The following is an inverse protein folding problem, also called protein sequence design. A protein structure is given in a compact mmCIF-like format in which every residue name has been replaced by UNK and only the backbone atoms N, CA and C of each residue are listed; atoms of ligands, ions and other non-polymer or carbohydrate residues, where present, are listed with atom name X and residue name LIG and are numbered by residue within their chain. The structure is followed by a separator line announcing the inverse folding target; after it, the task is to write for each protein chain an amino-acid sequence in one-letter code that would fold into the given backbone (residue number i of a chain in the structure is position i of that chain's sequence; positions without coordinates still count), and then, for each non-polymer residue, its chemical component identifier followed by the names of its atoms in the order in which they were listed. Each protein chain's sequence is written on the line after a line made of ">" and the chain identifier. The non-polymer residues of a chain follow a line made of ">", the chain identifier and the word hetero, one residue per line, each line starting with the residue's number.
data_IF_126639640586
#
_entry.id   IF_126639640586
#
_cell.length_a   1.000
_cell.length_b   1.000
_cell.length_c   1.000
_cell.angle_alpha   90.00
_cell.angle_beta   90.00
_cell.angle_gamma   90.00
#
_symmetry.space_group_name_H-M   'P 1'
#
loop_
_entity.id
_entity.type
_entity.pdbx_description
1 polymer ?
#
# COMPACT_ATOMS: atom_id res chain seq x y z
N UNK A 1 23.22 5.29 23.00
CA UNK A 1 22.39 5.29 24.14
C UNK A 1 23.48 6.80 24.62
N UNK A 2 25.00 6.10 25.46
CA UNK A 2 25.81 7.50 26.36
C UNK A 2 25.13 8.67 25.40
N UNK A 3 26.14 8.84 24.25
CA UNK A 3 26.54 9.83 23.50
C UNK A 3 25.13 10.57 23.11
N UNK A 4 23.94 10.13 23.23
CA UNK A 4 22.68 11.11 22.27
C UNK A 4 22.18 12.04 24.13
N UNK A 5 22.17 10.83 25.23
CA UNK A 5 22.13 11.77 26.39
C UNK A 5 23.21 13.10 27.06
N UNK A 6 24.01 12.71 26.57
CA UNK A 6 25.13 13.44 26.76
C UNK A 6 25.41 15.10 25.70
N UNK A 7 24.29 14.87 24.47
CA UNK A 7 23.73 15.57 23.51
C UNK A 7 22.73 16.06 23.93
N UNK A 8 22.05 15.96 24.52
CA UNK A 8 20.46 16.18 25.40
C UNK A 8 20.81 16.91 26.74
N UNK A 9 21.94 16.62 27.71
CA UNK A 9 22.31 17.61 28.73
C UNK A 9 23.10 18.71 28.68
N UNK A 10 23.52 19.21 27.17
CA UNK A 10 24.03 20.34 26.41
C UNK A 10 23.02 21.20 26.33
N UNK A 11 21.77 20.84 25.77
CA UNK A 11 21.07 21.72 25.16
C UNK A 11 19.43 22.53 26.88
N UNK A 12 20.11 21.33 27.63
CA UNK A 12 19.27 21.83 28.71
C UNK A 12 18.76 23.50 29.12
N UNK A 13 20.00 24.53 29.29
CA UNK A 13 19.90 25.86 29.47
C UNK A 13 19.10 26.61 28.27
N UNK A 14 19.23 26.32 27.15
CA UNK A 14 19.03 26.75 25.58
C UNK A 14 17.63 26.88 25.92
N UNK A 15 16.79 28.20 25.59
CA UNK A 15 15.55 28.62 25.27
C UNK A 15 14.68 27.54 23.74
N UNK A 16 13.83 26.94 23.85
CA UNK A 16 13.33 25.79 23.04
C UNK A 16 13.00 26.27 21.99
N UNK A 17 13.07 27.57 21.81
CA UNK A 17 13.24 27.88 20.04
C UNK A 17 14.46 27.73 19.34
N UNK A 18 15.44 28.36 20.52
CA UNK A 18 17.15 27.93 19.96
C UNK A 18 17.38 26.48 19.69
N UNK A 19 17.01 25.74 20.84
CA UNK A 19 17.34 24.45 20.52
C UNK A 19 16.32 23.91 19.10
N UNK A 20 15.50 23.93 18.97
CA UNK A 20 14.49 23.95 17.30
C UNK A 20 15.59 23.98 16.52
N UNK A 21 15.88 25.48 16.01
CA UNK A 21 16.84 25.62 15.43
C UNK A 21 18.00 25.02 15.26
N UNK A 22 18.78 25.03 16.15
CA UNK A 22 20.27 24.33 15.78
C UNK A 22 19.77 22.71 15.71
N UNK A 23 18.47 22.23 16.11
CA UNK A 23 18.25 20.55 15.56
C UNK A 23 18.06 20.76 14.30
N UNK A 24 16.45 22.08 13.32
CA UNK A 24 17.09 21.69 12.13
C UNK A 24 17.85 22.63 11.19
N UNK A 25 19.25 22.88 11.87
CA UNK A 25 20.09 23.14 11.28
C UNK A 25 21.13 22.19 11.38
N UNK A 26 21.30 21.29 12.30
CA UNK A 26 22.04 20.47 12.49
C UNK A 26 22.13 18.93 11.49
N UNK A 27 20.76 18.61 11.71
CA UNK A 27 20.62 16.79 11.49
C UNK A 27 20.05 17.27 9.92
N UNK A 28 20.14 18.28 8.59
CA UNK A 28 19.77 18.43 7.04
C UNK A 28 21.74 18.02 6.84
N UNK A 29 22.77 18.72 7.73
CA UNK A 29 24.03 18.80 7.45
C UNK A 29 24.81 17.60 8.02
N UNK A 30 23.97 17.00 9.22
CA UNK A 30 24.26 15.45 9.42
C UNK A 30 23.71 14.28 8.52
N UNK A 31 22.90 14.65 7.69
CA UNK A 31 21.89 13.93 6.76
C UNK A 31 23.31 14.07 5.37
N UNK A 32 23.25 15.13 4.81
CA UNK A 32 24.25 15.32 3.57
C UNK A 32 25.86 14.86 3.61
N UNK A 33 26.60 14.83 5.23
CA UNK A 33 27.48 14.62 5.17
C UNK A 33 27.67 13.08 5.08
N UNK A 34 26.12 12.34 5.46
CA UNK A 34 26.47 10.94 5.76
C UNK A 34 26.09 10.32 4.65
N UNK A 35 25.18 11.35 3.91
CA UNK A 35 24.92 10.66 2.84
C UNK A 35 26.03 10.82 1.23
N UNK A 36 27.11 11.52 1.47
CA UNK A 36 28.29 11.84 1.07
C UNK A 36 29.22 10.84 1.08
N UNK A 37 29.19 10.49 2.67
CA UNK A 37 30.46 9.70 2.81
C UNK A 37 30.08 7.91 2.52
N UNK A 38 28.94 7.87 3.23
CA UNK A 38 28.11 6.24 3.11
C UNK A 38 27.39 5.84 1.79
N UNK A 39 27.19 7.05 0.84
CA UNK A 39 26.30 6.84 -0.45
C UNK A 39 25.06 5.65 0.31
N UNK A 40 24.82 6.17 0.93
CA UNK A 40 23.39 5.31 1.74
C UNK A 40 22.52 6.34 2.31
N UNK A 41 21.18 6.57 2.34
CA UNK A 41 20.31 7.70 2.68
C UNK A 41 19.67 6.76 4.67
N UNK A 42 19.76 8.37 5.36
CA UNK A 42 19.99 8.01 6.67
C UNK A 42 18.64 7.67 7.14
N UNK A 43 17.41 7.65 6.65
CA UNK A 43 16.24 7.12 6.28
C UNK A 43 15.93 6.72 5.44
N UNK A 44 15.51 5.28 5.12
CA UNK A 44 14.87 4.50 4.13
C UNK A 44 13.49 4.82 4.28
N UNK A 45 12.89 6.01 3.49
CA UNK A 45 11.84 6.03 3.20
C UNK A 45 11.22 7.56 3.47
N UNK A 46 10.79 8.64 1.91
CA UNK A 46 10.10 8.18 1.03
C UNK A 46 10.23 8.88 0.31
N UNK A 47 10.15 8.89 -1.64
CA UNK A 47 9.01 7.34 -1.80
C UNK A 47 8.39 6.43 -2.63
N UNK A 48 7.67 6.13 -2.62
CA UNK A 48 7.14 4.49 -2.87
C UNK A 48 6.93 4.06 -4.49
N UNK A 49 7.47 5.24 -5.13
CA UNK A 49 7.07 4.84 -6.72
C UNK A 49 8.96 5.87 -7.77
N UNK A 50 9.54 4.80 -8.03
CA UNK A 50 10.58 5.41 -9.07
C UNK A 50 10.06 4.58 -10.36
N UNK A 51 9.26 5.83 -11.10
CA UNK A 51 8.89 5.42 -12.54
C UNK A 51 10.23 4.98 -13.87
N UNK A 52 10.79 3.95 -14.27
CA UNK A 52 11.40 4.10 -15.21
C UNK A 52 13.39 4.50 -14.66
N UNK A 53 13.40 4.22 -13.95
CA UNK A 53 15.07 4.37 -13.04
C UNK A 53 15.26 5.75 -12.81
N UNK A 54 14.08 7.12 -12.51
CA UNK A 54 14.74 8.33 -12.52
C UNK A 54 14.40 8.74 -10.44
N UNK A 55 15.14 9.14 -10.14
CA UNK A 55 14.88 9.79 -9.23
C UNK A 55 13.52 9.95 -8.67
N UNK A 56 13.16 9.97 -7.24
CA UNK A 56 11.98 9.98 -6.76
C UNK A 56 11.01 10.94 -7.19
N UNK A 57 12.03 12.52 -7.18
CA UNK A 57 11.34 13.95 -6.92
C UNK A 57 11.37 13.93 -8.57
N UNK A 58 12.11 13.26 -9.42
CA UNK A 58 11.53 13.54 -11.09
C UNK A 58 10.68 12.51 -11.24
N UNK A 59 10.23 11.75 -10.59
CA UNK A 59 9.21 10.76 -10.73
C UNK A 59 7.62 11.58 -10.87
N UNK A 60 7.20 12.55 -9.96
CA UNK A 60 6.13 13.37 -9.29
C UNK A 60 6.14 14.26 -10.14
N UNK A 61 7.26 15.26 -10.54
CA UNK A 61 7.18 16.01 -11.95
C UNK A 61 7.12 15.46 -13.06
N UNK A 62 7.31 14.71 -13.61
CA UNK A 62 7.32 14.05 -14.70
C UNK A 62 6.08 13.05 -15.26
N UNK A 63 5.77 12.43 -14.44
CA UNK A 63 4.28 11.41 -14.36
C UNK A 63 3.09 11.89 -13.91
N UNK A 64 2.42 13.18 -13.87
CA UNK A 64 1.37 13.15 -12.91
C UNK A 64 0.60 12.57 -13.31
N UNK A 65 0.55 11.82 -14.60
CA UNK A 65 -1.13 11.08 -15.55
C UNK A 65 -1.08 9.57 -14.26
N UNK A 66 0.15 9.18 -13.91
CA UNK A 66 0.12 7.87 -12.96
C UNK A 66 -0.48 8.14 -11.85
N UNK A 67 -0.19 9.80 -11.35
CA UNK A 67 -0.86 9.97 -9.72
C UNK A 67 -2.18 10.84 -10.03
N UNK A 68 -2.22 11.23 -11.19
CA UNK A 68 -3.69 11.78 -11.52
C UNK A 68 -4.90 10.26 -11.50
N UNK A 69 -4.48 8.96 -12.42
CA UNK A 69 -5.30 8.11 -12.55
C UNK A 69 -5.55 7.71 -11.03
N UNK A 70 -4.44 7.12 -9.57
CA UNK A 70 -5.04 7.16 -7.86
C UNK A 70 -5.94 7.99 -7.64
N UNK A 71 -5.82 9.89 -8.07
CA UNK A 71 -6.43 10.50 -7.32
C UNK A 71 -8.05 10.20 -8.04
N UNK A 72 -8.62 9.96 -8.94
CA UNK A 72 -9.04 9.25 -9.69
C UNK A 72 -10.45 8.22 -9.23
N UNK A 73 -9.81 7.16 -9.27
CA UNK A 73 -9.82 6.28 -8.61
C UNK A 73 -10.22 6.38 -7.22
N UNK A 74 -9.47 6.80 -6.51
CA UNK A 74 -10.02 7.55 -4.56
C UNK A 74 -10.99 8.10 -4.70
N UNK A 75 -11.12 9.02 -5.64
CA UNK A 75 -12.69 9.78 -5.91
C UNK A 75 -13.76 9.05 -6.36
N UNK A 76 -13.35 8.07 -6.90
CA UNK A 76 -14.08 6.64 -7.68
C UNK A 76 -14.95 6.08 -6.25
N UNK A 77 -14.25 5.78 -5.45
CA UNK A 77 -14.59 5.05 -4.36
C UNK A 77 -14.47 5.47 -2.93
N UNK A 78 -14.09 6.69 -3.17
CA UNK A 78 -15.18 7.87 -2.35
C UNK A 78 -16.76 7.98 -2.53
N UNK A 79 -17.10 7.70 -3.66
CA UNK A 79 -17.77 8.20 -3.81
C UNK A 79 -19.21 6.95 -4.08
N UNK A 80 -18.44 5.80 -4.02
CA UNK A 80 -18.96 4.33 -4.52
C UNK A 80 -19.35 4.34 -3.24
N UNK A 81 -18.72 4.60 -1.81
CA UNK A 81 -18.58 4.30 -0.22
C UNK A 81 -19.41 5.09 0.51
N UNK A 82 -19.38 6.17 -0.22
CA UNK A 82 -20.39 7.60 0.65
C UNK A 82 -21.58 8.35 0.06
N UNK A 83 -21.33 7.92 -1.51
CA UNK A 83 -21.75 9.48 -2.30
C UNK A 83 -23.68 9.02 -2.13
N UNK A 84 -24.26 7.62 -2.23
CA UNK A 84 -25.55 7.25 -2.02
C UNK A 84 -26.26 7.69 -0.77
N UNK A 85 -24.83 7.33 0.66
CA UNK A 85 -25.20 7.84 1.90
C UNK A 85 -25.19 9.00 2.17
N UNK A 86 -24.45 9.85 1.41
CA UNK A 86 -24.44 11.90 1.83
C UNK A 86 -25.65 12.26 1.22
N UNK A 87 -26.36 11.67 0.00
CA UNK A 87 -27.00 12.35 -0.98
C UNK A 87 -28.49 13.11 0.27
N UNK A 88 -28.73 12.62 1.69
CA UNK A 88 -30.02 12.96 2.07
C UNK A 88 -29.43 13.72 3.31
N UNK A 89 -28.39 14.22 3.63
CA UNK A 89 -27.95 15.19 4.49
C UNK A 89 -27.87 14.80 5.92
N UNK A 90 -28.01 13.20 6.27
CA UNK A 90 -28.41 12.31 7.35
C UNK A 90 -27.20 12.29 7.77
N UNK A 91 -27.09 12.26 9.19
CA UNK A 91 -26.15 11.59 9.90
C UNK A 91 -25.48 10.32 9.71
N UNK A 92 -24.67 9.53 9.10
CA UNK A 92 -24.21 8.40 9.05
C UNK A 92 -23.24 7.59 10.10
N UNK A 93 -23.44 6.34 10.62
CA UNK A 93 -22.37 5.66 10.99
C UNK A 93 -21.63 5.01 10.05
N UNK A 94 -20.25 4.76 9.84
CA UNK A 94 -19.04 4.10 9.29
C UNK A 94 -18.18 3.70 10.07
N UNK A 95 -17.80 2.69 9.15
CA UNK A 95 -16.48 1.80 10.08
C UNK A 95 -15.06 2.80 9.40
N UNK A 96 -14.75 3.62 9.85
CA UNK A 96 -13.71 4.15 9.12
C UNK A 96 -12.13 3.24 8.38
N UNK A 97 -11.83 2.01 9.33
CA UNK A 97 -10.83 1.30 9.31
C UNK A 97 -11.69 0.60 8.31
N UNK A 98 -13.00 0.05 7.82
CA UNK A 98 -13.54 -0.92 6.60
C UNK A 98 -13.01 0.22 5.53
N UNK A 99 -13.76 1.23 5.53
CA UNK A 99 -13.77 2.37 4.22
C UNK A 99 -12.28 2.55 3.81
N UNK A 100 -11.46 3.24 5.01
CA UNK A 100 -10.17 3.09 4.89
C UNK A 100 -9.24 1.68 3.77
N UNK A 101 -10.03 0.76 4.36
CA UNK A 101 -9.64 -0.92 3.91
C UNK A 101 -9.75 -0.81 2.37
N UNK A 102 -10.27 -0.16 1.96
CA UNK A 102 -11.36 -0.61 0.54
C UNK A 102 -10.61 0.32 -0.46
N UNK A 103 -10.77 1.36 0.15
CA UNK A 103 -9.93 3.12 -0.27
C UNK A 103 -8.05 2.32 -0.64
N UNK A 104 -7.38 1.93 -0.07
CA UNK A 104 -6.43 2.07 0.13
C UNK A 104 -6.14 0.23 -0.77
N UNK A 105 -6.97 -0.41 -0.51
CA UNK A 105 -7.22 -1.80 -1.76
C UNK A 105 -7.20 -1.22 -2.86
N UNK A 106 -8.21 -0.61 -3.49
CA UNK A 106 -8.26 -0.23 -4.91
C UNK A 106 -7.06 0.66 -5.48
N UNK A 107 -6.52 1.76 -4.61
CA UNK A 107 -5.64 2.22 -4.79
C UNK A 107 -3.99 1.64 -5.17
N UNK A 108 -3.62 0.52 -3.98
CA UNK A 108 -3.01 -0.27 -4.61
C UNK A 108 -2.52 -1.09 -5.48
N UNK A 109 -4.32 -1.77 -5.61
CA UNK A 109 -4.09 -2.46 -6.69
C UNK A 109 -4.19 -1.71 -8.26
N UNK A 110 -4.98 -0.57 -8.25
CA UNK A 110 -4.19 0.42 -9.63
C UNK A 110 -2.80 0.19 -9.66
N UNK A 111 -2.32 0.54 -8.55
CA UNK A 111 -0.69 0.60 -8.67
C UNK A 111 0.54 -0.28 -9.06
N UNK A 112 -0.20 -1.58 -8.82
CA UNK A 112 0.19 -3.00 -8.51
C UNK A 112 -0.20 -3.75 -9.80
N UNK A 113 -1.14 -4.19 -10.18
CA UNK A 113 -1.68 -4.73 -11.24
C UNK A 113 -2.22 -3.84 -12.67
N UNK A 114 -2.79 -2.91 -12.33
CA UNK A 114 -2.83 -1.63 -13.37
C UNK A 114 -4.54 -1.31 -13.20
N UNK A 115 -4.95 -0.57 -14.13
CA UNK A 115 -6.53 0.16 -14.46
C UNK A 115 -7.03 -1.06 -14.19
N UNK A 116 -7.25 -1.68 -15.26
CA UNK A 116 -8.07 -3.13 -16.02
C UNK A 116 -8.63 -3.71 -14.48
N UNK A 117 -7.46 -4.65 -13.72
CA UNK A 117 -7.68 -5.33 -12.53
C UNK A 117 -8.10 -4.44 -11.39
N UNK A 118 -7.77 -3.57 -10.70
CA UNK A 118 -8.10 -2.48 -10.19
C UNK A 118 -9.77 -2.58 -9.84
N UNK A 119 -10.45 -2.61 -11.00
CA UNK A 119 -12.14 -2.47 -10.97
C UNK A 119 -12.25 -3.94 -10.77
N UNK A 120 -12.04 -5.21 -10.54
CA UNK A 120 -11.96 -6.43 -10.63
C UNK A 120 -12.55 -6.68 -9.27
N UNK A 121 -14.34 -6.79 -9.00
CA UNK A 121 -14.77 -6.82 -7.65
C UNK A 121 -13.95 -8.08 -6.93
N UNK A 122 -13.84 -9.07 -7.52
CA UNK A 122 -13.61 -10.63 -7.23
C UNK A 122 -12.05 -10.38 -6.56
N UNK A 123 -11.38 -9.68 -7.38
CA UNK A 123 -9.33 -9.96 -7.03
C UNK A 123 -9.39 -8.35 -5.98
N UNK A 124 -10.49 -7.22 -5.75
CA UNK A 124 -10.48 -6.47 -4.67
C UNK A 124 -10.69 -7.60 -2.94
N UNK A 125 -11.74 -8.10 -3.82
CA UNK A 125 -12.48 -8.59 -2.20
C UNK A 125 -11.43 -9.83 -1.51
N UNK A 126 -11.04 -10.82 -2.70
CA UNK A 126 -9.27 -11.82 -2.45
C UNK A 126 -8.23 -10.74 -1.79
N UNK A 127 -8.05 -9.03 -2.22
CA UNK A 127 -6.98 -9.21 -1.97
C UNK A 127 -6.95 -8.47 0.01
N UNK A 128 -8.59 -7.86 0.10
CA UNK A 128 -9.31 -7.00 1.26
C UNK A 128 -9.44 -8.39 2.58
N UNK A 129 -9.91 -9.29 2.23
CA UNK A 129 -10.08 -10.39 2.91
C UNK A 129 -8.92 -11.16 3.08
N UNK A 130 -7.98 -10.97 2.32
CA UNK A 130 -6.92 -11.72 2.39
C UNK A 130 -5.97 -10.77 2.91
N UNK A 131 -5.62 -9.80 3.11
CA UNK A 131 -5.27 -9.24 4.17
C UNK A 131 -6.16 -8.72 6.01
N UNK A 132 -7.35 -9.17 5.82
CA UNK A 132 -7.93 -9.61 6.98
C UNK A 132 -8.04 -10.44 7.69
N UNK A 133 -7.55 -11.24 7.12
CA UNK A 133 -7.57 -12.64 7.64
C UNK A 133 -6.24 -13.37 7.85
N UNK A 134 -4.78 -13.08 7.63
CA UNK A 134 -3.71 -13.67 6.96
C UNK A 134 -3.26 -13.57 8.57
N UNK A 135 -2.98 -12.84 9.12
CA UNK A 135 -2.69 -12.38 10.96
C UNK A 135 -3.43 -13.28 12.06
N UNK A 136 -4.67 -13.66 11.44
CA UNK A 136 -5.43 -14.47 12.54
C UNK A 136 -4.92 -16.22 12.25
N UNK A 137 -5.29 -16.14 10.90
CA UNK A 137 -4.49 -17.72 10.17
C UNK A 137 -3.27 -18.35 10.82
N UNK A 138 -2.47 -17.27 10.80
CA UNK A 138 -0.92 -17.12 11.07
C UNK A 138 -0.79 -17.10 13.06
N UNK A 139 -1.90 -16.96 13.73
CA UNK A 139 -2.20 -16.82 15.02
C UNK A 139 -2.53 -18.08 15.48
N UNK A 140 -3.82 -18.66 14.95
CA UNK A 140 -4.39 -19.78 14.49
C UNK A 140 -3.49 -21.05 14.82
N UNK A 141 -2.58 -20.92 13.91
CA UNK A 141 -1.19 -21.82 13.28
C UNK A 141 -0.56 -21.74 13.90
N UNK A 142 -0.25 -20.66 15.18
CA UNK A 142 0.86 -20.73 16.28
C UNK A 142 0.24 -21.29 17.45
N UNK A 143 -1.14 -21.51 17.53
CA UNK A 143 -1.40 -22.47 18.52
C UNK A 143 -1.49 -23.35 18.77
N UNK A 144 -0.63 -24.48 18.13
CA UNK A 144 0.11 -25.61 17.72
C UNK A 144 1.17 -25.76 17.72
N UNK A 145 2.10 -26.67 17.84
CA UNK A 145 3.40 -27.06 18.16
C UNK A 145 3.92 -26.90 16.46
N UNK A 146 5.11 -26.32 16.47
CA UNK A 146 5.75 -26.23 15.26
C UNK A 146 6.10 -27.30 14.34
N UNK A 147 5.93 -28.77 15.08
CA UNK A 147 6.06 -30.11 14.32
C UNK A 147 4.70 -30.61 13.75
N UNK A 148 3.41 -29.90 14.30
CA UNK A 148 2.32 -30.45 13.55
C UNK A 148 1.63 -29.23 12.46
N UNK A 149 2.54 -28.63 12.37
CA UNK A 149 2.36 -27.12 11.26
C UNK A 149 1.74 -27.86 10.19
N UNK A 150 2.68 -28.53 9.41
CA UNK A 150 2.68 -29.42 7.63
C UNK A 150 1.03 -30.06 7.79
N UNK A 151 0.50 -30.55 9.02
CA UNK A 151 -0.89 -31.56 8.96
C UNK A 151 -1.91 -30.21 9.42
N UNK A 152 -1.75 -29.72 10.98
CA UNK A 152 -2.81 -29.18 10.92
C UNK A 152 -3.36 -27.79 10.26
N UNK A 153 -2.53 -27.25 9.55
CA UNK A 153 -2.74 -25.87 8.32
C UNK A 153 -3.61 -26.56 7.64
N UNK A 154 -3.79 -28.34 7.11
CA UNK A 154 -4.98 -28.95 6.16
C UNK A 154 -6.18 -28.35 6.51
N UNK A 155 -6.28 -28.51 8.23
CA UNK A 155 -7.79 -28.47 8.81
C UNK A 155 -8.28 -27.38 9.47
N UNK A 156 -7.43 -26.33 9.08
CA UNK A 156 -8.18 -24.91 9.70
C UNK A 156 -8.59 -24.50 9.09
N UNK A 157 -9.58 -23.78 9.22
CA UNK A 157 -10.60 -23.13 8.65
C UNK A 157 -9.54 -21.89 7.78
N UNK A 158 -9.08 -21.44 8.75
CA UNK A 158 -8.33 -19.87 7.97
C UNK A 158 -7.18 -20.38 7.31
N UNK A 159 -6.17 -21.08 7.52
CA UNK A 159 -5.49 -21.24 6.06
C UNK A 159 -6.26 -22.34 5.11
N UNK A 160 -7.31 -22.67 5.33
CA UNK A 160 -7.76 -23.27 4.05
C UNK A 160 -8.46 -22.32 2.72
N UNK A 161 -9.14 -21.25 3.87
CA UNK A 161 -9.81 -20.03 3.32
C UNK A 161 -8.84 -18.96 2.53
N UNK A 162 -7.77 -19.08 2.95
CA UNK A 162 -6.31 -18.25 2.33
C UNK A 162 -5.64 -19.07 1.59
N UNK A 163 -5.74 -20.29 1.33
CA UNK A 163 -5.77 -21.45 0.20
C UNK A 163 -6.26 -21.45 -1.02
N UNK A 164 -7.81 -21.38 -0.41
CA UNK A 164 -8.59 -21.06 -1.89
C UNK A 164 -8.64 -20.00 -2.35
N UNK A 165 -8.45 -18.75 -1.85
CA UNK A 165 -8.32 -17.32 -1.76
C UNK A 165 -7.04 -17.36 -2.87
N UNK A 166 -5.52 -17.45 -2.70
CA UNK A 166 -4.01 -17.73 -3.05
C UNK A 166 -4.98 -18.56 -4.95
N UNK A 167 -5.50 -19.56 -4.70
CA UNK A 167 -5.80 -20.84 -5.34
C UNK A 167 -6.88 -19.81 -6.69
N UNK A 168 -7.62 -18.76 -6.28
CA UNK A 168 -8.33 -17.72 -7.19
C UNK A 168 -7.77 -16.88 -7.74
N UNK A 169 -6.76 -16.35 -7.23
CA UNK A 169 -6.10 -15.03 -7.32
C UNK A 169 -5.22 -15.62 -8.61
N UNK A 170 -4.93 -16.92 -8.29
CA UNK A 170 -3.36 -17.22 -9.36
C UNK A 170 -4.63 -17.41 -10.89
N UNK A 171 -5.58 -17.99 -10.53
CA UNK A 171 -7.01 -17.72 -12.14
C UNK A 171 -6.51 -16.21 -12.71
N UNK A 172 -6.67 -15.23 -11.45
CA UNK A 172 -7.14 -13.96 -12.32
C UNK A 172 -5.94 -13.70 -13.21
N UNK A 173 -4.34 -13.61 -12.06
CA UNK A 173 -3.79 -12.60 -12.73
C UNK A 173 -2.81 -13.83 -13.87
N UNK A 174 -2.61 -14.91 -13.66
CA UNK A 174 -2.56 -16.01 -14.55
C UNK A 174 -3.93 -15.44 -15.80
N UNK A 175 -4.35 -15.18 -16.36
CA UNK A 175 -4.93 -14.56 -17.63
C UNK A 175 -4.56 -13.60 -17.92
N UNK A 176 -4.21 -12.68 -16.97
CA UNK A 176 -3.80 -11.25 -17.01
C UNK A 176 -2.48 -11.77 -17.45
N UNK A 177 -1.52 -12.34 -17.13
CA UNK A 177 0.04 -12.62 -17.36
C UNK A 177 0.15 -13.04 -18.73
N UNK A 178 -0.64 -14.64 -19.02
CA UNK A 178 -0.89 -14.59 -20.65
C UNK A 178 -1.21 -13.63 -21.22
N UNK A 179 -2.33 -12.37 -21.31
CA UNK A 179 -2.69 -11.61 -22.13
C UNK A 179 -1.45 -10.81 -22.32
N UNK A 180 -0.64 -10.25 -21.44
CA UNK A 180 0.31 -9.56 -21.52
C UNK A 180 1.61 -10.34 -22.59
N UNK A 181 1.51 -11.51 -22.17
CA UNK A 181 2.54 -12.19 -23.11
C UNK A 181 2.28 -12.57 -24.50
N UNK A 182 0.75 -12.45 -25.06
CA UNK A 182 0.08 -12.45 -26.06
C UNK A 182 0.02 -11.40 -26.72
N UNK A 183 0.35 -10.23 -26.06
CA UNK A 183 0.48 -8.55 -26.73
C UNK A 183 1.53 -8.35 -26.60
N UNK A 184 2.66 -9.20 -26.16
CA UNK A 184 3.95 -8.78 -26.36
C UNK A 184 4.69 -9.42 -27.82
N UNK A 185 4.35 -11.06 -27.64
CA UNK A 185 4.43 -11.44 -28.75
C UNK A 185 3.71 -10.92 -30.22
N UNK A 186 2.85 -10.18 -30.15
CA UNK A 186 1.74 -9.66 -31.58
C UNK A 186 2.44 -8.45 -31.24
N UNK A 187 3.61 -7.55 -30.63
CA UNK A 187 4.18 -6.22 -31.30
C UNK A 187 5.20 -6.85 -31.65
N UNK A 188 6.24 -7.87 -30.87
CA UNK A 188 7.53 -8.46 -31.66
C UNK A 188 7.15 -8.62 -33.42
N UNK A 189 6.11 -9.38 -33.28
CA UNK A 189 5.36 -10.39 -34.71
C UNK A 189 5.38 -8.99 -35.88
N UNK A 190 4.67 -7.76 -35.57
CA UNK A 190 4.71 -6.67 -36.08
C UNK A 190 5.12 -5.72 -36.46
N UNK A 191 6.64 -5.90 -36.11
CA UNK A 191 7.78 -5.01 -35.61
C UNK A 191 7.59 -3.84 -35.12
N UNK A 192 6.04 -4.13 -33.77
CA UNK A 192 5.82 -2.85 -32.90
C UNK A 192 6.67 -2.89 -31.67
N UNK A 193 6.39 -1.36 -30.93
CA UNK A 193 7.21 -1.54 -29.47
C UNK A 193 6.15 -2.36 -28.74
N UNK A 194 7.39 -3.20 -27.64
CA UNK A 194 6.37 -4.13 -26.84
C UNK A 194 5.89 -2.40 -25.91
N UNK A 195 4.80 -2.81 -25.32
CA UNK A 195 4.15 -1.95 -23.96
C UNK A 195 4.90 -2.20 -22.95
N UNK A 196 5.36 -1.23 -22.42
CA UNK A 196 6.30 -1.47 -20.76
C UNK A 196 5.64 -0.96 -19.84
N UNK A 197 5.33 -2.14 -18.63
CA UNK A 197 4.63 -2.13 -17.76
C UNK A 197 5.37 -1.51 -16.61
N UNK A 198 4.99 -0.66 -15.50
CA UNK A 198 5.55 -0.16 -14.62
C UNK A 198 5.00 -0.63 -13.41
N UNK A 199 4.67 -1.65 -13.03
CA UNK A 199 3.58 -2.54 -12.42
C UNK A 199 4.44 -3.73 -11.63
N UNK A 200 4.01 -3.92 -10.64
CA UNK A 200 4.52 -5.07 -9.49
C UNK A 200 4.32 -6.55 -10.11
N UNK A 201 3.34 -6.21 -11.30
CA UNK A 201 3.83 -7.94 -12.61
C UNK A 201 4.99 -8.16 -12.97
N UNK A 202 4.81 -6.49 -13.60
CA UNK A 202 6.23 -6.50 -14.51
C UNK A 202 7.03 -6.44 -13.49
N UNK A 203 7.31 -6.24 -12.38
CA UNK A 203 8.37 -6.20 -11.65
C UNK A 203 8.88 -7.61 -11.29
N UNK A 204 7.93 -8.35 -10.61
CA UNK A 204 7.88 -9.88 -10.57
C UNK A 204 8.95 -10.54 -11.37
N UNK A 205 8.17 -10.49 -12.77
CA UNK A 205 8.77 -11.02 -14.00
C UNK A 205 10.76 -10.61 -14.20
N UNK A 206 10.87 -9.02 -13.62
CA UNK A 206 12.37 -8.72 -14.06
C UNK A 206 13.35 -9.39 -12.92
N UNK A 207 12.81 -9.25 -11.53
CA UNK A 207 13.94 -9.64 -10.04
C UNK A 207 13.29 -11.17 -10.54
N UNK A 208 12.55 -12.04 -10.88
CA UNK A 208 12.78 -13.20 -10.96
C UNK A 208 13.71 -14.26 -12.37
N UNK A 209 14.13 -13.17 -13.44
CA UNK A 209 14.62 -13.56 -14.07
C UNK A 209 16.50 -13.02 -13.79
N UNK A 210 16.83 -11.69 -13.39
CA UNK A 210 17.79 -11.03 -12.83
C UNK A 210 18.35 -12.12 -11.61
N UNK A 211 17.49 -12.62 -10.55
CA UNK A 211 17.76 -13.74 -9.91
C UNK A 211 18.23 -15.02 -10.04
N UNK A 212 17.73 -15.50 -11.40
CA UNK A 212 17.51 -16.75 -12.01
C UNK A 212 16.78 -17.52 -10.94
N UNK A 213 16.06 -17.36 -10.80
CA UNK A 213 14.77 -18.36 -9.77
C UNK A 213 13.81 -18.44 -10.97
N UNK A 214 13.32 -19.87 -11.24
CA UNK A 214 12.55 -20.47 -12.24
C UNK A 214 11.03 -20.62 -11.43
N UNK A 215 11.18 -21.13 -10.05
CA UNK A 215 9.55 -21.68 -9.35
C UNK A 215 8.89 -20.54 -8.31
N UNK A 216 8.84 -19.17 -8.77
CA UNK A 216 8.73 -18.01 -8.09
C UNK A 216 7.15 -17.98 -8.54
N UNK A 217 5.99 -17.80 -6.99
CA UNK A 217 4.62 -17.49 -7.06
C UNK A 217 4.22 -16.37 -7.04
N UNK A 218 4.41 -15.63 -8.10
CA UNK A 218 3.96 -14.23 -8.22
C UNK A 218 2.76 -13.62 -7.44
N UNK A 219 1.30 -14.76 -7.69
CA UNK A 219 0.76 -14.51 -7.27
C UNK A 219 0.51 -14.56 -5.79
N UNK A 220 1.40 -15.08 -5.06
CA UNK A 220 1.79 -15.33 -3.62
C UNK A 220 2.41 -14.48 -3.29
N UNK A 221 3.21 -14.00 -4.13
CA UNK A 221 4.53 -12.37 -3.45
C UNK A 221 3.38 -11.21 -3.66
N UNK A 222 2.63 -11.25 -4.76
CA UNK A 222 1.79 -10.24 -5.05
C UNK A 222 0.37 -9.86 -3.95
N UNK A 223 -0.09 -11.19 -3.07
CA UNK A 223 -1.08 -11.15 -2.21
C UNK A 223 -0.55 -10.58 -0.83
N UNK A 224 0.94 -11.24 -0.63
CA UNK A 224 1.63 -10.60 0.36
C UNK A 224 2.29 -9.19 0.57
N UNK A 225 2.47 -8.50 -0.68
CA UNK A 225 2.85 -7.17 -0.76
C UNK A 225 1.32 -6.29 -0.54
N UNK A 226 0.10 -6.88 -1.13
CA UNK A 226 -0.69 -6.18 -0.79
C UNK A 226 -1.49 -5.81 0.81
N UNK A 227 -1.51 -7.50 1.00
CA UNK A 227 -1.60 -7.00 2.64
C UNK A 227 -0.87 -6.63 3.52
N UNK A 228 0.97 -6.66 3.41
CA UNK A 228 1.67 -5.25 3.74
C UNK A 228 0.90 -3.80 3.57
N UNK A 229 0.71 -3.43 2.68
CA UNK A 229 0.02 -2.16 2.22
C UNK A 229 -1.27 -2.14 2.47
N UNK A 230 -1.97 -2.72 2.88
CA UNK A 230 -3.31 -2.50 3.00
C UNK A 230 -3.74 -2.73 4.84
N UNK A 231 -2.94 -3.25 5.55
CA UNK A 231 -3.11 -3.43 7.05
C UNK A 231 -2.28 -2.42 7.69
N UNK A 232 -0.98 -1.88 7.46
CA UNK A 232 -0.69 -0.65 8.10
C UNK A 232 -0.99 0.27 7.69
N UNK A 233 -1.88 1.04 6.32
CA UNK A 233 -2.08 2.13 6.09
C UNK A 233 -3.73 2.21 6.66
N UNK A 234 -4.52 1.53 6.53
CA UNK A 234 -5.79 1.25 6.86
C UNK A 234 -6.08 1.17 8.24
N UNK A 235 -5.27 0.51 9.21
CA UNK A 235 -4.70 0.91 10.89
C UNK A 235 -4.40 2.27 11.19
N UNK A 236 -3.48 2.73 10.62
CA UNK A 236 -3.21 4.06 10.91
C UNK A 236 -3.93 5.05 10.49
N UNK A 237 -4.41 4.70 9.32
CA UNK A 237 -5.60 6.26 9.11
C UNK A 237 -7.03 5.86 10.34
N UNK A 238 -7.17 4.52 10.11
CA UNK A 238 -8.31 4.14 11.64
C UNK A 238 -7.99 4.58 13.19
N UNK A 239 -6.54 4.51 13.34
CA UNK A 239 -5.82 5.19 14.72
C UNK A 239 -5.76 6.50 14.36
N UNK A 240 -5.27 7.18 13.75
CA UNK A 240 -5.44 8.86 13.31
C UNK A 240 -6.68 9.64 14.13
N UNK A 241 -7.55 8.87 13.34
CA UNK A 241 -8.84 9.21 13.42
C UNK A 241 -9.27 8.97 14.67
N UNK A 242 -8.84 7.69 16.12
CA UNK A 242 -9.61 7.32 17.34
C UNK A 242 -8.03 8.16 17.87
N UNK A 243 -6.89 8.51 17.62
CA UNK A 243 -6.11 9.29 18.06
C UNK A 243 -6.57 10.49 18.66
N UNK A 244 -7.07 11.53 18.31
CA UNK A 244 -8.31 12.26 18.35
C UNK A 244 -9.59 11.99 19.01
N UNK A 245 -10.27 10.82 19.32
CA UNK A 245 -11.01 10.34 19.69
C UNK A 245 -10.78 9.95 21.36
N UNK A 246 -9.38 10.04 21.58
CA UNK A 246 -9.15 9.38 23.25
C UNK A 246 -9.11 10.85 24.74
N UNK A 247 -9.50 12.14 23.59
CA UNK A 247 -9.84 13.59 24.68
C UNK A 247 -11.85 13.44 25.17
N UNK A 248 -12.29 12.35 24.58
CA UNK A 248 -13.72 12.61 24.61
C UNK A 248 -14.55 11.31 23.78
N UNK A 249 -15.07 10.25 24.17
CA UNK A 249 -15.34 9.39 23.44
C UNK A 249 -16.68 9.23 23.06
N UNK A 250 -16.64 9.40 21.99
CA UNK A 250 -17.69 9.95 20.99
C UNK A 250 -17.62 9.29 19.47
N UNK A 251 -18.54 7.93 19.29
CA UNK A 251 -18.70 7.50 18.25
C UNK A 251 -18.94 8.68 17.17
N UNK A 252 -18.40 9.16 16.43
CA UNK A 252 -18.62 10.20 15.27
C UNK A 252 -19.16 9.30 14.26
N UNK A 253 -20.40 9.93 14.52
CA UNK A 253 -21.30 10.47 12.97
C UNK A 253 -20.17 11.48 12.16
N UNK A 254 -20.35 10.68 10.56
CA UNK A 254 -19.47 11.78 9.73
C UNK A 254 -20.73 12.70 8.92
N UNK A 255 -20.55 14.16 9.00
CA UNK A 255 -21.22 14.93 7.63
C UNK A 255 -20.49 15.25 6.43
N UNK A 256 -20.43 14.78 5.92
CA UNK A 256 -20.10 15.18 4.26
C UNK A 256 -20.64 15.70 3.63
N UNK A 257 -20.35 17.28 3.49
CA UNK A 257 -20.80 18.24 2.92
C UNK A 257 -20.83 18.55 1.47
N UNK A 258 -21.24 18.42 0.59
CA UNK A 258 -21.48 18.86 -0.47
C UNK A 258 -21.41 20.47 -0.81
N UNK A 259 -20.61 21.26 -1.69
CA UNK A 259 -20.28 21.63 -2.22
C UNK A 259 -21.44 21.65 -3.79
N UNK A 260 -22.52 22.32 -3.85
CA UNK A 260 -23.31 22.47 -4.83
C UNK A 260 -21.98 23.14 -6.30
N UNK A 261 -21.61 21.88 -7.31
CA UNK A 261 -21.01 22.65 -8.57
C UNK A 261 -22.24 23.27 -9.24
N UNK A 262 -22.74 25.11 -8.60
CA UNK A 262 -22.97 25.86 -9.53
C UNK A 262 -22.36 25.96 -10.65
N UNK A 263 -22.25 25.43 -11.47
CA UNK A 263 -21.66 26.08 -13.00
C UNK A 263 -22.63 27.18 -13.41
N UNK A 264 -21.92 28.35 -13.16
CA UNK A 264 -22.33 29.44 -14.19
C UNK A 264 -21.22 29.95 -15.16
#
# INVERSE_FOLDING_TARGET
>A
MASLNYALSLLQGVPIAAQVLTVIAVIPIAIYTYDWVRKERLFPGYPLISLNGKTPEESWINFPKETLGIVEETLSVIEDLFGEQTRGGEWQTISIRGAAMQIVAQNTLRIMVGEKLCHDPELIDIHTRHAGAVFAAGSENRAFSTALWPIVHWFLPLPQQLRKQLKRAEGIMGQEVRRREQEARMAIASGRKMAKFSDSVAWHVDVTKSLGVKDHDQTAGQLAFTMAALDNTSTQIGRSNTAEDVRGGVQRRVKVWHADKQVE
#
